data_IF_515973072764
#
_entry.id   IF_515973072764
#
_cell.length_a   1.000
_cell.length_b   1.000
_cell.length_c   1.000
_cell.angle_alpha   90.00
_cell.angle_beta   90.00
_cell.angle_gamma   90.00
#
_symmetry.space_group_name_H-M   'P 1'
#
loop_
_entity.id
_entity.type
_entity.pdbx_description
1 polymer ?
#
# COMPACT_ATOMS: atom_id res chain seq x y z
N UNK A 1 -51.50 -4.46 -43.79
CA UNK A 1 -50.46 -3.75 -43.42
C UNK A 1 -50.49 -2.99 -43.04
N UNK A 2 -50.57 -3.26 -41.25
CA UNK A 2 -50.58 -2.56 -40.16
C UNK A 2 -50.05 -3.51 -38.56
N UNK A 3 -49.33 -4.23 -39.02
CA UNK A 3 -48.63 -5.06 -37.92
C UNK A 3 -47.65 -5.23 -37.39
N UNK A 4 -46.90 -4.42 -38.53
CA UNK A 4 -45.43 -4.98 -38.08
C UNK A 4 -44.60 -3.62 -37.43
N UNK A 5 -45.23 -2.52 -37.11
CA UNK A 5 -44.74 -1.84 -36.31
C UNK A 5 -44.54 -1.20 -34.68
N UNK A 6 -45.07 -2.32 -34.08
CA UNK A 6 -45.31 -2.50 -32.56
C UNK A 6 -44.22 -3.32 -31.97
N UNK A 7 -43.59 -4.03 -32.70
CA UNK A 7 -42.41 -5.39 -32.27
C UNK A 7 -41.28 -4.63 -31.97
N UNK A 8 -40.91 -3.40 -33.15
CA UNK A 8 -39.77 -2.84 -33.18
C UNK A 8 -39.73 -1.97 -32.22
N UNK A 9 -41.02 -1.55 -31.48
CA UNK A 9 -41.02 -0.33 -30.54
C UNK A 9 -40.85 -0.68 -29.27
N UNK A 10 -40.97 -2.03 -29.00
CA UNK A 10 -41.01 -2.95 -27.34
C UNK A 10 -39.92 -3.16 -27.22
N UNK A 11 -38.74 -3.96 -28.81
CA UNK A 11 -37.61 -3.92 -28.48
C UNK A 11 -36.70 -3.02 -28.17
N UNK A 12 -37.31 -1.46 -29.28
CA UNK A 12 -36.16 -0.67 -28.37
C UNK A 12 -36.71 0.14 -27.03
N UNK A 13 -37.72 -0.34 -26.42
CA UNK A 13 -38.15 0.40 -25.33
C UNK A 13 -37.26 -0.69 -24.55
N UNK A 14 -36.94 -1.81 -24.53
CA UNK A 14 -36.47 -2.86 -23.47
C UNK A 14 -34.90 -2.90 -23.66
N UNK A 15 -34.41 -2.22 -24.75
CA UNK A 15 -32.68 -2.09 -25.20
C UNK A 15 -32.42 -0.28 -24.43
N UNK A 16 -33.26 0.12 -24.20
CA UNK A 16 -33.07 1.95 -23.85
C UNK A 16 -32.95 1.27 -22.19
N UNK A 17 -34.53 0.56 -21.83
CA UNK A 17 -34.52 -0.08 -20.09
C UNK A 17 -33.17 -0.51 -20.12
N UNK A 18 -32.32 -1.18 -20.36
CA UNK A 18 -30.87 -2.00 -19.96
C UNK A 18 -30.11 -0.96 -20.56
N UNK A 19 -29.74 -0.60 -21.08
CA UNK A 19 -28.72 1.10 -21.10
C UNK A 19 -29.09 1.83 -19.87
N UNK A 20 -30.58 2.18 -19.38
CA UNK A 20 -30.73 2.60 -18.11
C UNK A 20 -30.15 1.84 -16.86
N UNK A 21 -30.33 0.63 -17.02
CA UNK A 21 -30.02 -0.08 -15.46
C UNK A 21 -28.43 -0.42 -15.44
N UNK A 22 -27.87 -0.23 -17.05
CA UNK A 22 -26.29 -0.06 -17.19
C UNK A 22 -25.34 0.76 -16.28
N UNK A 23 -26.56 2.05 -16.44
CA UNK A 23 -25.96 3.70 -15.91
C UNK A 23 -26.53 3.90 -14.76
N UNK A 24 -27.41 3.21 -14.10
CA UNK A 24 -27.35 2.75 -12.60
C UNK A 24 -26.21 2.52 -11.29
N UNK A 25 -25.44 1.36 -12.02
CA UNK A 25 -23.87 1.01 -11.05
C UNK A 25 -22.96 2.10 -11.53
N UNK A 26 -23.03 3.10 -12.34
CA UNK A 26 -21.78 3.61 -12.40
C UNK A 26 -22.17 5.37 -11.72
N UNK A 27 -23.51 5.38 -11.27
CA UNK A 27 -23.65 6.53 -10.40
C UNK A 27 -23.87 6.43 -8.85
N UNK A 28 -22.70 7.07 -8.14
CA UNK A 28 -22.71 7.54 -6.26
C UNK A 28 -21.41 6.45 -5.99
N UNK A 29 -20.45 6.49 -5.76
CA UNK A 29 -19.47 6.79 -5.32
C UNK A 29 -18.87 8.22 -4.88
N UNK A 30 -19.17 9.38 -5.72
CA UNK A 30 -19.50 10.53 -5.25
C UNK A 30 -19.91 11.21 -4.47
N UNK A 31 -20.07 10.68 -3.61
CA UNK A 31 -20.74 11.19 -2.41
C UNK A 31 -20.55 10.18 -0.86
N UNK A 32 -20.12 9.77 -1.15
CA UNK A 32 -19.36 8.89 0.33
C UNK A 32 -18.26 9.14 0.41
N UNK A 33 -18.34 9.64 2.36
CA UNK A 33 -17.04 10.27 2.97
C UNK A 33 -15.82 9.36 3.26
N UNK A 34 -14.79 9.90 2.36
CA UNK A 34 -13.83 9.28 2.15
C UNK A 34 -12.79 9.27 3.18
N UNK A 35 -13.20 9.84 4.22
CA UNK A 35 -12.06 10.28 5.69
C UNK A 35 -13.63 10.38 6.79
N UNK A 36 -12.81 9.72 8.26
CA UNK A 36 -13.45 10.13 9.64
C UNK A 36 -12.38 10.42 10.45
N UNK A 37 -12.58 12.05 11.39
CA UNK A 37 -11.06 12.17 12.03
C UNK A 37 -9.71 12.56 10.64
N UNK A 38 -8.83 12.26 10.92
CA UNK A 38 -7.23 11.60 10.44
C UNK A 38 -7.55 10.53 9.29
N UNK A 39 -8.45 9.53 9.63
CA UNK A 39 -8.39 8.48 8.69
C UNK A 39 -9.00 8.61 7.34
N UNK A 40 -8.10 7.71 6.70
CA UNK A 40 -8.94 7.65 5.31
C UNK A 40 -9.47 6.43 5.22
N UNK A 41 -10.90 6.39 4.45
CA UNK A 41 -11.60 5.45 4.25
C UNK A 41 -11.66 4.48 2.68
N UNK A 42 -10.94 4.58 1.84
CA UNK A 42 -10.59 3.52 1.18
C UNK A 42 -11.47 2.78 1.02
N UNK A 43 -12.13 2.47 -0.10
CA UNK A 43 -13.04 0.97 -0.93
C UNK A 43 -12.22 0.41 -0.54
N UNK A 44 -12.82 -0.91 -0.05
CA UNK A 44 -13.66 -1.26 -0.05
C UNK A 44 -14.46 -1.24 1.11
N UNK A 45 -14.23 -0.40 2.32
CA UNK A 45 -14.46 -0.05 3.24
C UNK A 45 -14.88 1.24 2.81
N UNK A 46 -16.37 1.47 3.48
CA UNK A 46 -16.99 2.77 3.31
C UNK A 46 -17.97 3.14 4.08
N UNK A 47 -18.46 5.00 4.40
CA UNK A 47 -19.60 5.14 5.34
C UNK A 47 -20.30 5.52 4.57
N UNK A 48 -21.63 5.05 5.10
CA UNK A 48 -23.13 5.13 5.08
C UNK A 48 -23.67 4.30 3.74
N UNK A 49 -24.57 4.49 3.43
CA UNK A 49 -25.65 3.41 2.29
C UNK A 49 -24.39 3.16 1.09
N UNK A 50 -24.42 2.01 0.61
CA UNK A 50 -23.72 1.83 -0.81
C UNK A 50 -22.55 2.17 -0.95
N UNK A 51 -21.65 2.85 0.21
CA UNK A 51 -20.46 3.11 0.26
C UNK A 51 -19.31 2.01 0.45
N UNK A 52 -19.52 0.62 0.72
CA UNK A 52 -19.08 -0.05 0.89
C UNK A 52 -19.26 -1.21 0.19
N UNK A 53 -18.71 -2.70 -0.07
CA UNK A 53 -17.86 -3.25 -0.43
C UNK A 53 -19.79 -4.42 -0.43
N UNK A 54 -19.80 -4.29 0.85
CA UNK A 54 -20.79 -5.11 1.49
C UNK A 54 -20.73 -4.84 3.18
N UNK A 55 -21.97 -5.37 3.94
CA UNK A 55 -22.32 -5.08 5.14
C UNK A 55 -20.76 -5.25 5.84
N UNK A 56 -20.23 -6.52 5.78
CA UNK A 56 -19.09 -6.65 6.66
C UNK A 56 -17.64 -5.28 6.88
N UNK A 57 -17.31 -4.54 4.90
CA UNK A 57 -16.77 -3.67 4.96
C UNK A 57 -17.42 -1.97 5.38
N UNK A 58 -18.67 -2.13 5.84
CA UNK A 58 -19.52 -0.83 6.67
C UNK A 58 -18.65 -0.44 7.77
N UNK A 59 -18.30 1.02 7.72
CA UNK A 59 -18.03 1.84 8.56
C UNK A 59 -18.83 2.52 9.31
N UNK A 60 -19.10 2.92 10.49
CA UNK A 60 -19.76 4.03 11.56
C UNK A 60 -18.43 4.95 12.08
N UNK A 61 -18.74 6.22 11.88
CA UNK A 61 -18.12 7.41 12.11
C UNK A 61 -18.86 7.62 13.37
N UNK A 62 -18.56 8.12 14.68
CA UNK A 62 -19.30 8.41 15.96
C UNK A 62 -18.24 9.80 16.06
N UNK A 63 -18.33 10.66 15.95
CA UNK A 63 -17.86 12.23 16.63
C UNK A 63 -16.33 11.92 16.48
N UNK A 64 -15.58 11.79 14.91
CA UNK A 64 -14.78 11.88 14.14
C UNK A 64 -14.22 10.63 14.35
N UNK A 65 -14.43 9.39 14.85
CA UNK A 65 -14.14 8.37 15.45
C UNK A 65 -14.61 6.99 14.71
N UNK A 66 -13.88 6.19 13.69
CA UNK A 66 -14.57 5.61 13.03
C UNK A 66 -14.59 4.11 13.60
N UNK A 67 -15.85 3.23 13.77
CA UNK A 67 -15.88 1.93 14.23
C UNK A 67 -16.18 1.25 13.13
N UNK A 68 -15.95 -0.32 13.25
CA UNK A 68 -16.68 -1.51 12.25
C UNK A 68 -17.52 -1.94 12.38
N UNK A 69 -18.81 -1.51 11.75
CA UNK A 69 -20.23 -1.88 11.89
C UNK A 69 -20.42 -3.57 12.51
N UNK A 70 -19.62 -4.27 12.21
CA UNK A 70 -20.05 -5.55 12.76
C UNK A 70 -19.85 -6.19 13.43
N UNK A 71 -19.03 -5.41 14.45
CA UNK A 71 -18.14 -5.87 15.73
C UNK A 71 -17.97 -5.03 16.53
N UNK A 72 -18.35 -3.62 16.09
CA UNK A 72 -18.33 -2.54 16.62
C UNK A 72 -16.90 -1.63 17.54
N UNK A 73 -15.35 -2.54 17.08
CA UNK A 73 -14.31 -2.36 17.33
C UNK A 73 -14.05 -0.84 16.24
N UNK A 74 -13.33 -0.32 17.28
CA UNK A 74 -13.15 1.50 17.04
C UNK A 74 -10.96 0.82 16.07
N UNK A 75 -11.50 1.94 14.88
CA UNK A 75 -10.46 1.47 13.71
C UNK A 75 -9.22 2.53 13.43
N UNK A 76 -7.94 2.39 13.70
CA UNK A 76 -6.97 3.48 13.91
C UNK A 76 -6.53 3.46 12.87
N UNK A 77 -6.13 2.75 11.95
CA UNK A 77 -5.53 3.04 10.26
C UNK A 77 -6.11 1.67 9.59
N UNK A 78 -6.29 1.83 8.32
CA UNK A 78 -6.69 0.93 6.94
C UNK A 78 -5.62 0.55 6.30
N UNK A 79 -5.16 0.31 5.81
CA UNK A 79 -4.05 -0.01 4.76
C UNK A 79 -4.70 -1.64 4.45
N UNK A 80 -4.02 -1.59 2.91
CA UNK A 80 -3.89 -2.80 1.88
C UNK A 80 -3.93 -3.75 2.15
N UNK A 81 -5.18 -4.83 2.79
CA UNK A 81 -4.86 -6.06 3.23
C UNK A 81 -4.70 -5.87 5.02
N UNK A 82 -4.73 -5.21 5.65
CA UNK A 82 -4.98 -4.59 7.45
C UNK A 82 -5.71 -3.87 7.50
N UNK A 83 -6.17 -4.36 8.81
CA UNK A 83 -7.56 -3.02 9.47
C UNK A 83 -6.38 -2.84 11.05
N UNK A 84 -5.92 -1.45 11.39
CA UNK A 84 -5.48 -1.66 12.75
C UNK A 84 -6.25 -1.31 13.64
N UNK A 85 -6.89 -1.92 14.37
CA UNK A 85 -8.08 -1.37 15.47
C UNK A 85 -7.44 -1.43 17.08
N UNK A 86 -8.25 -0.43 17.79
CA UNK A 86 -8.03 -0.68 19.54
C UNK A 86 -8.19 -1.57 20.27
N UNK A 87 -7.12 -2.63 21.06
CA UNK A 87 -7.21 -3.99 21.04
C UNK A 87 -7.19 -3.72 22.95
N UNK A 88 -7.42 -2.34 23.74
CA UNK A 88 -7.16 -2.11 25.02
C UNK A 88 -8.36 -2.81 25.86
N UNK A 89 -9.68 -3.55 25.07
CA UNK A 89 -10.35 -4.65 25.55
C UNK A 89 -10.21 -5.73 25.91
N UNK A 90 -8.81 -6.29 24.98
CA UNK A 90 -8.28 -7.37 24.78
C UNK A 90 -7.70 -7.51 25.96
N UNK A 91 -7.31 -7.32 27.06
CA UNK A 91 -6.64 -7.73 28.15
C UNK A 91 -6.75 -8.78 29.00
N UNK A 92 -6.34 -10.01 29.00
CA UNK A 92 -6.44 -10.71 29.91
C UNK A 92 -5.88 -10.20 31.09
N UNK A 93 -6.10 -10.52 32.44
CA UNK A 93 -5.94 -10.45 33.81
C UNK A 93 -5.76 -11.42 34.90
N UNK A 94 -5.20 -11.64 35.62
CA UNK A 94 -5.03 -12.53 36.70
C UNK A 94 -4.32 -11.40 37.95
N UNK A 95 -5.15 -11.69 39.10
CA UNK A 95 -4.13 -10.45 40.02
C UNK A 95 -4.25 -11.46 41.45
N UNK A 96 -3.26 -11.41 42.13
CA UNK A 96 -3.49 -11.94 43.47
C UNK A 96 -5.21 -11.20 44.18
N UNK A 97 -5.49 -12.38 44.93
CA UNK A 97 -6.47 -12.58 45.55
C UNK A 97 -7.79 -11.96 44.65
N UNK A 98 -7.58 -11.70 43.28
CA UNK A 98 -8.94 -11.51 42.34
C UNK A 98 -9.00 -11.77 41.81
N UNK A 99 -10.25 -12.30 41.05
CA UNK A 99 -11.18 -13.31 39.86
C UNK A 99 -10.59 -12.66 38.70
N UNK A 100 -9.44 -14.11 37.89
CA UNK A 100 -8.88 -13.59 36.77
C UNK A 100 -10.21 -13.58 35.61
N UNK A 101 -9.66 -12.43 34.45
CA UNK A 101 -10.54 -11.70 34.00
C UNK A 101 -10.16 -12.44 32.34
N UNK A 102 -10.76 -13.56 31.72
CA UNK A 102 -10.60 -14.25 30.51
C UNK A 102 -11.15 -12.83 29.41
N UNK A 103 -10.74 -12.82 28.34
CA UNK A 103 -11.55 -11.95 26.83
C UNK A 103 -11.44 -12.56 25.95
N UNK A 104 -12.11 -12.25 25.16
CA UNK A 104 -11.98 -12.98 23.35
C UNK A 104 -11.96 -11.36 22.67
N UNK A 105 -11.75 -11.83 21.35
CA UNK A 105 -12.34 -11.42 19.98
C UNK A 105 -12.71 -12.74 19.42
N UNK A 106 -13.52 -11.79 18.98
CA UNK A 106 -14.96 -12.47 17.92
C UNK A 106 -14.89 -11.61 16.95
N UNK A 107 -14.50 -12.36 15.17
CA UNK A 107 -14.95 -11.85 13.90
C UNK A 107 -16.29 -12.76 13.52
N UNK A 108 -17.56 -12.70 12.62
CA UNK A 108 -17.88 -12.93 12.08
C UNK A 108 -17.34 -14.11 11.17
N UNK A 109 -17.42 -15.55 11.31
CA UNK A 109 -17.02 -16.57 10.70
C UNK A 109 -16.92 -16.56 9.34
N UNK A 110 -17.99 -15.87 8.41
CA UNK A 110 -18.31 -15.98 6.97
C UNK A 110 -17.60 -13.96 6.53
N UNK A 111 -17.10 -13.72 7.43
CA UNK A 111 -16.46 -12.14 7.43
C UNK A 111 -15.37 -12.16 6.60
N UNK A 112 -14.94 -11.23 5.62
CA UNK A 112 -13.93 -11.14 5.36
C UNK A 112 -12.62 -10.77 6.27
N UNK A 113 -12.71 -10.77 7.53
CA UNK A 113 -11.50 -10.50 8.73
C UNK A 113 -11.00 -11.41 9.44
N UNK A 114 -9.31 -11.81 9.74
CA UNK A 114 -8.69 -12.67 10.97
C UNK A 114 -8.05 -11.23 11.47
N UNK A 115 -8.06 -12.23 12.71
CA UNK A 115 -6.41 -11.78 13.10
C UNK A 115 -5.35 -12.32 12.52
N UNK A 116 -4.44 -11.04 12.29
CA UNK A 116 -3.20 -11.30 11.63
C UNK A 116 -1.99 -11.85 12.79
N UNK A 117 -1.69 -12.77 12.12
CA UNK A 117 -0.13 -14.16 12.78
C UNK A 117 0.71 -13.23 12.22
N UNK A 118 1.09 -12.81 11.01
CA UNK A 118 2.42 -12.34 10.45
C UNK A 118 2.42 -10.85 11.45
N UNK A 119 1.24 -9.52 11.48
CA UNK A 119 1.81 -8.65 11.94
C UNK A 119 1.42 -8.10 13.83
N UNK A 120 0.79 -9.43 14.61
CA UNK A 120 0.78 -8.86 15.66
C UNK A 120 1.66 -9.80 16.29
N UNK A 121 1.55 -9.99 17.52
CA UNK A 121 2.70 -10.58 18.88
C UNK A 121 1.37 -11.12 20.23
N UNK A 122 1.68 -12.34 20.80
CA UNK A 122 0.98 -12.22 21.62
C UNK A 122 2.06 -12.58 22.76
N UNK A 123 1.62 -11.63 24.15
CA UNK A 123 2.67 -11.07 24.96
C UNK A 123 1.65 -11.37 26.37
N UNK A 124 2.60 -11.87 27.19
CA UNK A 124 2.31 -12.39 28.59
C UNK A 124 3.61 -11.20 29.40
N UNK A 125 2.61 -10.84 30.03
CA UNK A 125 3.47 -10.00 31.53
C UNK A 125 3.33 -10.29 32.63
N UNK A 126 4.48 -10.63 33.31
CA UNK A 126 4.23 -11.18 35.22
C UNK A 126 5.20 -12.39 35.31
N UNK A 127 5.17 -13.05 36.64
CA UNK A 127 6.25 -13.17 37.28
C UNK A 127 5.07 -14.46 37.61
N UNK A 128 5.78 -15.45 37.96
CA UNK A 128 5.64 -16.91 38.03
C UNK A 128 3.48 -17.05 37.56
N UNK A 129 4.07 -16.63 35.65
CA UNK A 129 2.87 -16.85 34.75
C UNK A 129 3.12 -17.55 33.68
N UNK A 130 1.59 -17.92 33.55
CA UNK A 130 1.37 -18.78 32.54
C UNK A 130 -0.04 -18.26 31.60
N UNK A 131 0.39 -17.70 29.96
CA UNK A 131 -0.91 -17.45 29.45
C UNK A 131 -0.82 -17.86 28.64
N UNK A 132 -2.43 -18.22 27.57
CA UNK A 132 -2.78 -19.08 26.97
C UNK A 132 -3.78 -18.44 25.83
N UNK A 133 -3.86 -18.82 24.42
CA UNK A 133 -4.75 -18.57 23.50
C UNK A 133 -5.15 -19.86 23.37
N UNK A 134 -6.57 -19.46 23.41
CA UNK A 134 -7.58 -20.67 22.69
C UNK A 134 -8.23 -20.30 21.48
N UNK A 135 -8.49 -20.94 20.48
CA UNK A 135 -9.19 -21.14 19.18
C UNK A 135 -10.89 -21.37 20.43
N UNK A 136 -11.78 -21.59 19.17
CA UNK A 136 -13.18 -21.70 20.67
C UNK A 136 -13.12 -23.74 20.40
N UNK A 137 -12.06 -24.33 20.02
CA UNK A 137 -11.89 -25.52 20.05
C UNK A 137 -10.65 -26.31 20.90
N UNK A 138 -9.97 -25.31 20.61
CA UNK A 138 -7.93 -25.77 21.35
C UNK A 138 -7.44 -24.82 22.02
N UNK A 139 -6.59 -25.09 22.43
CA UNK A 139 -5.27 -24.24 22.79
C UNK A 139 -4.53 -24.38 21.53
N UNK A 140 -3.98 -23.58 21.14
CA UNK A 140 -3.06 -22.86 20.34
C UNK A 140 -1.84 -22.64 20.27
N UNK A 141 -1.90 -21.45 21.65
CA UNK A 141 -0.25 -20.67 21.54
C UNK A 141 -0.03 -20.78 23.43
N UNK A 142 0.63 -20.50 23.71
CA UNK A 142 0.79 -20.12 25.54
C UNK A 142 2.30 -19.38 25.26
N UNK A 143 2.44 -18.92 26.52
CA UNK A 143 4.02 -18.26 26.65
C UNK A 143 3.70 -18.57 28.51
N UNK A 144 5.08 -18.76 29.03
CA UNK A 144 5.59 -18.69 30.27
C UNK A 144 6.44 -17.62 30.79
N UNK A 145 6.50 -16.78 31.80
CA UNK A 145 7.30 -16.10 32.30
C UNK A 145 7.36 -16.02 33.52
N UNK A 146 8.47 -15.80 34.33
CA UNK A 146 9.45 -16.39 35.32
C UNK A 146 10.32 -15.44 36.01
N UNK A 147 9.95 -15.44 37.43
CA UNK A 147 10.63 -14.52 38.01
C UNK A 147 10.73 -14.22 39.19
N UNK A 148 11.76 -14.11 40.22
CA UNK A 148 11.33 -14.24 41.51
C UNK A 148 11.99 -12.39 42.69
N UNK A 149 12.65 -11.78 41.96
CA UNK A 149 13.01 -10.84 41.85
C UNK A 149 12.93 -9.30 40.87
N UNK A 150 12.88 -8.06 40.92
CA UNK A 150 12.39 -7.01 39.76
C UNK A 150 14.02 -6.89 39.73
N UNK A 151 15.16 -7.43 40.12
CA UNK A 151 16.65 -7.06 39.47
C UNK A 151 17.05 -8.18 38.68
N UNK A 152 16.19 -9.37 38.51
CA UNK A 152 16.44 -10.35 37.42
C UNK A 152 15.31 -9.78 36.56
N UNK A 153 14.73 -9.12 36.06
CA UNK A 153 13.88 -8.44 35.04
C UNK A 153 14.71 -7.44 34.16
N UNK A 154 14.78 -8.11 32.85
CA UNK A 154 15.84 -6.77 31.82
C UNK A 154 15.03 -5.91 31.11
N UNK A 155 15.07 -4.66 31.22
CA UNK A 155 14.15 -3.94 30.56
C UNK A 155 14.48 -4.22 29.06
N UNK A 156 13.16 -4.19 27.87
CA UNK A 156 13.73 -4.20 26.56
C UNK A 156 13.78 -5.85 25.91
N UNK A 157 13.57 -6.99 27.36
CA UNK A 157 14.21 -8.59 27.33
C UNK A 157 11.94 -8.95 26.99
N UNK A 158 11.48 -9.61 26.82
CA UNK A 158 10.24 -10.52 26.44
C UNK A 158 10.59 -12.11 25.98
N UNK A 159 11.76 -12.41 27.10
CA UNK A 159 12.03 -14.24 26.39
C UNK A 159 11.35 -15.48 27.87
N UNK A 160 10.69 -14.98 28.51
CA UNK A 160 10.16 -15.43 29.66
C UNK A 160 10.69 -15.05 31.00
N UNK A 161 11.52 -14.07 31.18
CA UNK A 161 11.50 -13.26 32.63
C UNK A 161 10.70 -12.21 32.77
N UNK A 162 9.89 -12.33 33.36
CA UNK A 162 8.85 -10.45 33.32
C UNK A 162 8.15 -10.26 32.24
N UNK A 163 8.37 -10.80 31.04
CA UNK A 163 7.70 -11.07 29.82
C UNK A 163 7.94 -11.97 29.13
N UNK A 164 6.96 -12.35 28.27
CA UNK A 164 7.17 -13.39 27.39
C UNK A 164 6.47 -12.83 25.86
N UNK A 165 7.18 -13.63 25.11
CA UNK A 165 6.53 -12.99 23.83
C UNK A 165 5.78 -14.58 22.91
N UNK A 166 5.33 -14.99 22.54
CA UNK A 166 4.42 -15.80 21.23
C UNK A 166 3.92 -15.73 20.35
N UNK A 167 3.77 -16.52 19.20
CA UNK A 167 3.42 -16.69 17.93
C UNK A 167 1.45 -16.38 18.27
N UNK A 168 0.78 -15.69 17.24
CA UNK A 168 -0.78 -15.96 17.40
C UNK A 168 -0.82 -16.83 16.28
N UNK A 169 -2.01 -17.40 16.24
CA UNK A 169 -2.01 -18.49 15.66
C UNK A 169 -2.49 -18.22 13.86
N UNK A 170 -2.55 -18.71 13.16
CA UNK A 170 -2.69 -17.78 12.13
C UNK A 170 -4.30 -18.73 11.35
N UNK A 171 -4.87 -17.24 10.64
CA UNK A 171 -6.04 -17.35 10.10
C UNK A 171 -7.69 -17.31 10.95
N UNK A 172 -6.90 -17.33 12.41
CA UNK A 172 -8.41 -17.59 13.44
C UNK A 172 -9.06 -16.14 13.13
N UNK A 173 -10.53 -16.43 13.60
CA UNK A 173 -11.33 -15.28 13.34
C UNK A 173 -12.20 -15.18 15.14
N UNK A 174 -11.67 -16.31 15.75
CA UNK A 174 -11.71 -16.44 17.36
C UNK A 174 -10.53 -16.44 17.81
N UNK A 175 -10.68 -16.00 19.02
CA UNK A 175 -9.02 -15.93 20.10
C UNK A 175 -9.45 -15.52 21.58
N UNK A 176 -9.51 -16.70 22.32
CA UNK A 176 -10.06 -16.52 23.73
C UNK A 176 -8.24 -16.38 24.46
N UNK A 177 -8.08 -15.46 25.32
CA UNK A 177 -7.04 -15.34 26.12
C UNK A 177 -7.56 -15.07 27.45
N UNK A 178 -6.34 -15.91 27.95
CA UNK A 178 -6.08 -16.28 29.58
C UNK A 178 -5.06 -16.35 29.95
N UNK A 179 -4.79 -15.85 31.18
CA UNK A 179 -3.73 -16.15 32.12
C UNK A 179 -3.84 -16.61 33.33
N UNK A 180 -3.13 -16.94 33.91
CA UNK A 180 -2.97 -18.06 35.25
C UNK A 180 -1.51 -17.71 35.82
N UNK A 181 -1.41 -18.18 37.22
CA UNK A 181 -0.17 -18.87 37.52
C UNK A 181 -0.36 -20.12 37.88
N UNK A 182 1.29 -20.30 38.16
CA UNK A 182 1.82 -21.50 37.78
C UNK A 182 2.20 -22.23 38.99
N UNK A 183 2.32 -21.33 39.96
CA UNK A 183 2.84 -22.10 41.49
C UNK A 183 2.23 -21.04 42.34
N UNK A 184 0.66 -20.28 42.27
CA UNK A 184 0.44 -19.79 43.86
C UNK A 184 1.05 -18.55 43.75
N UNK A 185 2.00 -18.01 43.10
CA UNK A 185 2.55 -16.70 43.12
C UNK A 185 3.74 -16.03 44.35
N UNK A 186 4.08 -17.80 44.74
CA UNK A 186 4.98 -18.07 45.41
C UNK A 186 6.39 -17.19 45.63
N UNK A 187 6.78 -16.04 46.68
CA UNK A 187 8.10 -15.44 46.45
C UNK A 187 8.34 -14.31 45.44
N UNK A 188 6.93 -13.68 44.67
CA UNK A 188 6.81 -12.83 43.98
C UNK A 188 6.32 -11.53 44.62
N UNK A 189 4.63 -11.89 45.21
CA UNK A 189 4.04 -10.91 45.55
C UNK A 189 4.29 -9.82 46.14
N UNK A 190 5.60 -9.57 46.67
CA UNK A 190 5.89 -7.87 46.92
C UNK A 190 6.29 -6.53 46.41
N UNK A 191 6.25 -6.96 45.20
CA UNK A 191 6.49 -5.99 43.84
C UNK A 191 5.66 -5.85 42.88
N UNK A 192 4.70 -7.22 42.55
CA UNK A 192 3.67 -7.64 41.55
C UNK A 192 2.53 -8.01 41.82
N UNK A 193 1.36 -7.20 41.10
CA UNK A 193 0.29 -7.44 41.47
C UNK A 193 -0.62 -8.05 40.45
N UNK A 194 -0.12 -8.39 38.80
CA UNK A 194 -1.59 -8.67 38.37
C UNK A 194 -0.70 -9.11 36.74
N UNK A 195 -0.49 -10.19 36.58
CA UNK A 195 -0.24 -11.12 35.14
C UNK A 195 -1.14 -10.82 34.32
N UNK A 196 -1.00 -10.33 33.11
CA UNK A 196 -1.61 -9.63 31.93
C UNK A 196 -0.75 -10.65 30.58
N UNK A 197 -2.00 -11.16 29.77
CA UNK A 197 -1.98 -11.41 28.63
C UNK A 197 -2.81 -11.10 27.73
N UNK A 198 -2.30 -10.43 26.41
CA UNK A 198 -3.02 -9.88 25.71
C UNK A 198 -1.68 -9.97 23.69
N UNK A 199 -2.70 -9.21 22.59
CA UNK A 199 -1.87 -9.55 21.45
C UNK A 199 -2.00 -8.16 20.78
N UNK A 200 -0.51 -7.66 20.67
CA UNK A 200 -0.36 -6.21 20.37
C UNK A 200 0.39 -6.61 18.36
N UNK A 201 0.76 -5.38 17.87
CA UNK A 201 1.31 -5.03 17.00
C UNK A 201 2.83 -5.50 17.38
N UNK A 202 3.50 -6.18 16.24
CA UNK A 202 4.42 -6.37 16.46
C UNK A 202 5.41 -5.31 16.46
N UNK A 203 6.58 -5.71 17.74
CA UNK A 203 7.06 -4.29 17.90
C UNK A 203 6.84 -2.72 18.52
N UNK A 204 5.46 -3.25 18.63
CA UNK A 204 4.97 -2.09 19.27
C UNK A 204 5.32 -1.74 20.73
N UNK A 205 5.31 -3.30 21.20
CA UNK A 205 4.98 -2.60 22.65
C UNK A 205 7.23 -3.31 23.08
N UNK A 206 7.38 -2.41 23.91
CA UNK A 206 8.87 -2.64 24.83
C UNK A 206 8.46 -2.78 26.29
N UNK A 207 9.14 -3.88 26.80
CA UNK A 207 8.66 -4.52 28.20
C UNK A 207 9.78 -3.26 28.66
N UNK A 208 8.95 -3.26 30.21
CA UNK A 208 9.90 -2.27 31.42
C UNK A 208 9.20 -3.16 32.17
N UNK A 209 10.75 -3.03 33.96
CA UNK A 209 10.14 -3.32 34.95
C UNK A 209 8.56 -2.86 35.45
N UNK A 210 8.64 -1.65 35.37
CA UNK A 210 7.34 -0.43 35.71
C UNK A 210 5.84 -1.68 35.42
N UNK A 211 5.69 -1.86 34.18
CA UNK A 211 4.90 -2.63 33.98
C UNK A 211 4.16 -3.74 34.54
N UNK A 212 4.95 -4.75 35.51
CA UNK A 212 4.76 -5.07 36.29
C UNK A 212 4.27 -4.85 38.05
N UNK A 213 3.64 -3.33 37.51
CA UNK A 213 3.47 -2.72 38.81
C UNK A 213 1.90 -2.01 38.15
N UNK A 214 2.18 -1.61 37.31
CA UNK A 214 1.27 -0.48 36.69
C UNK A 214 1.00 -0.15 35.21
N UNK A 215 0.76 -1.65 34.18
CA UNK A 215 -0.10 -1.92 33.29
C UNK A 215 -0.80 -1.27 32.84
N UNK A 216 -1.35 -0.45 33.35
CA UNK A 216 -2.55 0.13 33.03
C UNK A 216 -2.44 1.41 32.73
N UNK A 217 -1.83 1.93 33.06
CA UNK A 217 -1.35 3.27 31.52
C UNK A 217 -0.63 3.00 30.64
N UNK A 218 -0.12 1.79 30.48
CA UNK A 218 0.27 1.39 28.84
C UNK A 218 -0.52 0.52 28.33
N UNK A 219 -1.61 -0.33 28.71
CA UNK A 219 -2.44 -0.59 28.34
C UNK A 219 -3.71 0.46 27.60
N UNK A 220 -3.75 1.49 27.80
CA UNK A 220 -4.80 2.50 27.05
C UNK A 220 -4.51 2.84 25.66
N UNK A 221 -3.37 2.47 25.11
CA UNK A 221 -2.94 2.61 23.76
C UNK A 221 -2.80 1.33 23.27
N UNK A 222 -2.94 0.42 23.42
CA UNK A 222 -3.21 -1.00 23.38
C UNK A 222 -3.53 -0.92 21.44
N UNK A 223 -3.24 -1.35 20.63
CA UNK A 223 -3.53 -2.00 19.10
C UNK A 223 -2.89 -3.65 18.70
N UNK A 224 -4.14 -3.68 17.93
CA UNK A 224 -3.58 -5.17 16.96
C UNK A 224 -4.04 -4.52 15.39
N UNK A 225 -3.44 -5.96 14.55
CA UNK A 225 -3.68 -5.61 13.49
C UNK A 225 -5.04 -6.79 12.72
N UNK A 226 -5.83 -6.60 12.23
CA UNK A 226 -6.65 -7.75 11.46
C UNK A 226 -6.50 -7.80 9.68
N UNK A 227 -6.01 -9.01 9.47
CA UNK A 227 -6.09 -9.03 8.34
C UNK A 227 -7.51 -8.98 7.35
N UNK A 228 -7.43 -9.19 5.94
CA UNK A 228 -9.11 -8.69 5.49
C UNK A 228 -8.18 -8.83 3.91
N UNK A 229 -9.33 -9.59 3.57
CA UNK A 229 -9.55 -9.51 1.91
C UNK A 229 -10.65 -10.24 1.52
N UNK A 230 -10.75 -9.82 -0.04
CA UNK A 230 -12.15 -9.80 -0.65
C UNK A 230 -12.50 -11.05 -1.11
N UNK A 231 -13.54 -12.25 -1.14
CA UNK A 231 -13.97 -13.18 -1.40
C UNK A 231 -13.53 -14.44 -0.48
N UNK A 232 -13.69 -15.53 -1.33
CA UNK A 232 -13.31 -16.71 -0.67
C UNK A 232 -12.78 -17.64 -1.80
N UNK A 233 -12.03 -17.13 -2.52
CA UNK A 233 -11.25 -17.56 -3.77
C UNK A 233 -9.93 -17.42 -3.69
N UNK A 234 -8.87 -17.58 -4.49
CA UNK A 234 -7.86 -17.02 -4.76
C UNK A 234 -7.27 -16.83 -5.95
N UNK A 235 -6.32 -15.72 -6.17
CA UNK A 235 -6.20 -15.34 -7.32
C UNK A 235 -6.15 -16.30 -8.48
N UNK A 236 -5.32 -17.29 -8.71
CA UNK A 236 -5.48 -18.91 -9.53
C UNK A 236 -7.07 -18.89 -10.10
N UNK A 237 -8.10 -19.14 -8.75
CA UNK A 237 -9.12 -19.92 -8.37
C UNK A 237 -9.81 -19.15 -9.68
N UNK A 238 -10.11 -17.79 -9.47
CA UNK A 238 -11.17 -16.88 -10.00
C UNK A 238 -11.02 -16.31 -11.26
N UNK A 239 -11.55 -17.45 -12.66
CA UNK A 239 -10.79 -16.75 -13.51
C UNK A 239 -12.07 -15.80 -13.83
N UNK A 240 -11.45 -14.84 -14.59
CA UNK A 240 -11.80 -13.43 -14.74
C UNK A 240 -13.16 -12.63 -14.26
N UNK A 241 -13.28 -12.88 -13.23
CA UNK A 241 -14.47 -12.53 -12.38
C UNK A 241 -13.55 -11.45 -10.79
N UNK A 242 -12.61 -10.96 -11.20
CA UNK A 242 -11.96 -10.13 -10.14
C UNK A 242 -12.58 -9.15 -10.36
N UNK A 243 -13.04 -8.23 -8.62
CA UNK A 243 -12.92 -6.96 -8.77
C UNK A 243 -12.17 -6.30 -8.85
N UNK A 244 -10.72 -6.11 -8.93
CA UNK A 244 -9.70 -5.70 -8.92
C UNK A 244 -9.88 -4.38 -10.53
N UNK A 245 -9.75 -3.52 -10.15
CA UNK A 245 -9.76 -2.22 -11.12
C UNK A 245 -8.79 -2.69 -12.25
N UNK A 246 -8.82 -1.46 -13.37
CA UNK A 246 -7.67 -1.24 -14.28
C UNK A 246 -6.82 -0.89 -13.98
N UNK A 247 -5.78 -0.91 -14.63
CA UNK A 247 -3.82 -1.04 -13.81
C UNK A 247 -3.26 -1.55 -12.90
N UNK A 248 -4.39 -3.05 -11.98
CA UNK A 248 -3.99 -3.41 -11.21
C UNK A 248 -3.64 -4.65 -11.36
N UNK A 249 -3.75 -5.39 -10.40
CA UNK A 249 -3.35 -7.04 -10.53
C UNK A 249 -3.70 -7.53 -8.89
N UNK A 250 -4.16 -8.87 -9.01
CA UNK A 250 -4.44 -9.84 -7.52
C UNK A 250 -3.25 -10.32 -6.96
N UNK A 251 -3.55 -10.30 -5.91
CA UNK A 251 -2.79 -11.02 -5.02
C UNK A 251 -3.29 -11.85 -3.82
N UNK A 252 -2.66 -12.96 -3.43
CA UNK A 252 -3.42 -14.03 -2.60
C UNK A 252 -3.55 -13.43 -1.65
N UNK A 253 -4.55 -13.66 -0.52
CA UNK A 253 -4.74 -12.87 0.64
C UNK A 253 -3.81 -14.11 1.73
N UNK A 254 -2.92 -13.35 2.52
CA UNK A 254 -2.15 -13.92 3.57
C UNK A 254 -2.90 -14.68 4.82
N UNK A 255 -4.77 -14.95 4.79
CA UNK A 255 -5.39 -15.00 5.53
C UNK A 255 -5.51 -16.69 4.92
N UNK A 256 -4.91 -17.00 3.62
CA UNK A 256 -5.16 -18.63 2.78
C UNK A 256 -6.32 -18.39 1.94
N UNK A 257 -7.48 -17.64 2.26
CA UNK A 257 -8.59 -17.79 1.19
C UNK A 257 -8.96 -16.18 0.78
N UNK A 258 -8.96 -15.93 -0.15
CA UNK A 258 -9.43 -14.41 -0.76
C UNK A 258 -8.30 -13.80 -1.33
N UNK A 259 -8.24 -12.62 -1.76
CA UNK A 259 -7.42 -12.09 -2.21
C UNK A 259 -7.89 -10.33 -2.24
N UNK A 260 -6.69 -9.65 -2.52
CA UNK A 260 -6.31 -8.26 -2.58
C UNK A 260 -6.14 -7.67 -3.95
N UNK A 261 -6.21 -6.12 -4.20
CA UNK A 261 -5.57 -5.63 -5.34
C UNK A 261 -4.74 -4.86 -5.34
N UNK A 262 -3.58 -4.86 -6.17
CA UNK A 262 -2.64 -3.50 -5.85
C UNK A 262 -2.77 -3.09 -7.41
N UNK A 263 -2.37 -2.03 -7.10
CA UNK A 263 -2.08 -0.60 -8.19
C UNK A 263 -0.61 -1.56 -9.39
N UNK A 264 -0.82 -1.71 -10.29
CA UNK A 264 0.30 -1.76 -11.46
C UNK A 264 1.57 -0.62 -11.33
N UNK A 265 2.66 -1.20 -10.82
CA UNK A 265 3.96 -0.64 -11.38
C UNK A 265 3.71 0.87 -11.62
N UNK A 266 4.13 2.05 -11.50
CA UNK A 266 3.67 3.08 -12.04
C UNK A 266 2.39 3.93 -11.91
N UNK A 267 1.33 3.23 -11.00
CA UNK A 267 -0.04 3.93 -10.80
C UNK A 267 -0.03 3.72 -9.53
N UNK A 268 -0.66 4.72 -8.84
CA UNK A 268 -1.29 4.89 -7.29
C UNK A 268 -2.59 5.27 -7.39
N UNK A 269 -3.62 4.77 -6.38
CA UNK A 269 -4.87 5.19 -6.14
C UNK A 269 -5.53 3.80 -5.81
N UNK A 270 -6.85 3.64 -5.66
CA UNK A 270 -7.50 2.31 -5.41
C UNK A 270 -8.18 1.57 -6.09
N UNK A 271 -7.05 0.66 -6.09
CA UNK A 271 -7.44 -0.93 -7.07
C UNK A 271 -8.32 -1.67 -7.07
N UNK A 272 -9.60 -1.32 -6.52
CA UNK A 272 -11.05 -1.90 -6.31
C UNK A 272 -11.70 -1.11 -7.03
N UNK A 273 -11.56 0.12 -7.93
CA UNK A 273 -12.00 1.24 -8.48
C UNK A 273 -11.79 1.46 -9.85
N UNK A 274 -12.43 1.92 -10.58
CA UNK A 274 -12.27 2.04 -12.40
C UNK A 274 -12.08 3.05 -12.33
N UNK A 275 -11.86 3.95 -13.76
CA UNK A 275 -11.76 5.17 -14.10
C UNK A 275 -10.89 6.06 -13.25
N UNK A 276 -11.00 7.51 -12.96
CA UNK A 276 -10.38 8.67 -12.23
C UNK A 276 -10.22 8.36 -10.68
N UNK A 277 -10.77 7.36 -10.13
CA UNK A 277 -10.49 7.00 -8.57
C UNK A 277 -9.88 5.71 -8.38
N UNK A 278 -9.79 5.07 -9.63
CA UNK A 278 -9.11 3.54 -9.62
C UNK A 278 -7.71 4.29 -9.71
N UNK A 279 -6.44 3.13 -10.17
CA UNK A 279 -5.55 3.23 -10.41
C UNK A 279 -5.20 3.80 -11.58
N UNK A 280 -4.68 5.49 -11.08
CA UNK A 280 -4.35 6.36 -12.07
C UNK A 280 -2.64 6.45 -12.30
N UNK A 281 -2.05 6.54 -13.39
CA UNK A 281 -0.68 7.16 -13.89
C UNK A 281 -0.23 7.95 -12.31
N UNK A 282 0.84 7.65 -11.67
CA UNK A 282 1.98 8.70 -11.16
C UNK A 282 2.86 9.23 -11.71
N UNK A 283 2.66 10.80 -11.91
CA UNK A 283 2.96 11.71 -12.89
C UNK A 283 4.46 12.06 -11.94
N UNK A 284 5.55 11.24 -12.46
CA UNK A 284 7.19 11.57 -11.56
C UNK A 284 7.41 13.10 -11.89
N UNK A 285 7.17 13.66 -12.91
CA UNK A 285 7.80 14.87 -13.23
C UNK A 285 7.16 15.98 -12.39
N UNK A 286 5.51 15.64 -11.92
CA UNK A 286 5.03 17.09 -11.21
C UNK A 286 6.12 17.53 -9.65
N UNK A 287 6.30 16.79 -9.10
CA UNK A 287 7.39 16.95 -7.82
C UNK A 287 8.62 17.34 -7.84
N UNK A 288 9.05 18.31 -7.94
CA UNK A 288 10.28 19.07 -8.15
C UNK A 288 11.42 18.16 -6.87
N UNK A 289 10.87 18.33 -5.79
CA UNK A 289 11.96 17.87 -5.16
C UNK A 289 12.16 15.87 -5.27
N UNK A 290 10.50 14.81 -5.35
CA UNK A 290 11.22 13.84 -6.40
C UNK A 290 11.34 13.53 -7.57
N UNK A 291 11.74 14.75 -8.06
CA UNK A 291 11.46 14.80 -9.67
C UNK A 291 12.98 13.62 -9.86
N UNK A 292 12.51 11.83 -10.96
CA UNK A 292 13.63 11.28 -11.71
C UNK A 292 14.63 11.45 -11.97
N UNK A 293 15.00 12.89 -12.79
CA UNK A 293 15.88 13.74 -13.58
C UNK A 293 17.12 13.86 -13.16
N UNK A 294 18.13 14.16 -13.76
CA UNK A 294 19.23 14.96 -12.95
C UNK A 294 18.86 16.54 -13.71
N UNK A 295 19.43 17.63 -12.61
CA UNK A 295 19.57 18.41 -12.76
C UNK A 295 19.63 19.19 -14.22
N UNK A 296 18.64 19.84 -14.88
CA UNK A 296 19.00 20.39 -16.51
C UNK A 296 18.14 20.05 -17.31
N UNK A 297 17.86 18.29 -17.32
CA UNK A 297 17.29 17.15 -17.87
C UNK A 297 15.75 17.88 -17.78
N UNK A 298 14.91 17.38 -19.43
CA UNK A 298 13.60 17.50 -19.30
C UNK A 298 13.03 16.28 -18.89
N UNK A 299 11.87 16.38 -18.04
CA UNK A 299 11.21 15.45 -17.35
C UNK A 299 9.80 15.45 -18.19
N UNK A 300 9.93 14.23 -19.05
CA UNK A 300 8.47 14.13 -19.58
C UNK A 300 7.50 12.72 -19.12
N UNK A 301 6.56 12.63 -18.34
CA UNK A 301 5.59 12.19 -18.41
C UNK A 301 4.79 10.82 -19.45
N UNK A 302 5.15 9.71 -19.13
CA UNK A 302 4.48 8.51 -19.65
C UNK A 302 3.86 7.93 -19.24
N UNK A 303 2.47 6.86 -19.51
CA UNK A 303 1.93 6.03 -19.21
C UNK A 303 2.23 4.70 -19.17
N UNK A 304 3.08 4.13 -18.64
CA UNK A 304 3.08 4.12 -17.27
C UNK A 304 4.56 5.04 -17.18
N UNK A 305 4.96 5.68 -15.94
CA UNK A 305 6.44 6.35 -16.00
C UNK A 305 7.19 7.09 -16.70
N UNK A 306 8.38 7.88 -16.76
CA UNK A 306 8.57 8.93 -17.23
C UNK A 306 9.85 8.50 -18.41
N UNK A 307 10.27 10.05 -19.39
CA UNK A 307 10.78 9.88 -19.70
C UNK A 307 12.03 11.18 -19.39
N UNK A 308 13.29 11.26 -19.35
CA UNK A 308 14.22 12.40 -18.74
C UNK A 308 15.03 12.30 -20.23
N UNK A 309 14.97 13.73 -20.38
CA UNK A 309 16.04 14.04 -21.46
C UNK A 309 17.00 15.20 -21.31
N UNK A 310 18.19 14.67 -21.95
CA UNK A 310 19.29 15.26 -21.87
C UNK A 310 19.11 17.00 -22.16
N UNK A 311 19.72 17.72 -21.66
CA UNK A 311 19.91 19.07 -22.82
C UNK A 311 20.88 19.24 -24.00
N UNK A 312 21.12 20.16 -24.51
CA UNK A 312 21.53 20.29 -25.89
C UNK A 312 23.57 20.03 -25.44
N UNK A 313 23.63 19.37 -26.13
CA UNK A 313 24.79 18.59 -26.08
C UNK A 313 25.60 17.94 -25.13
N UNK A 314 24.73 17.06 -24.38
CA UNK A 314 24.49 15.72 -23.35
C UNK A 314 23.57 14.81 -23.87
N UNK A 315 24.56 13.65 -23.73
CA UNK A 315 23.71 12.16 -23.50
C UNK A 315 24.06 11.50 -22.47
N UNK A 316 22.55 10.29 -22.41
CA UNK A 316 22.23 9.71 -21.71
C UNK A 316 21.02 9.18 -20.97
N UNK A 317 20.69 8.78 -20.57
CA UNK A 317 19.57 8.31 -19.85
C UNK A 317 18.60 9.12 -18.95
N UNK A 318 19.48 10.71 -19.03
CA UNK A 318 18.68 11.74 -17.98
C UNK A 318 18.44 11.59 -16.91
N UNK A 319 18.63 10.03 -15.46
CA UNK A 319 18.23 9.95 -14.94
C UNK A 319 18.78 9.92 -13.26
N UNK A 320 18.62 10.21 -12.65
CA UNK A 320 19.40 10.64 -11.43
C UNK A 320 19.66 9.00 -10.59
N UNK A 321 18.87 7.96 -10.79
CA UNK A 321 19.43 6.83 -10.59
C UNK A 321 20.33 5.91 -11.58
N UNK A 322 20.48 6.86 -12.81
CA UNK A 322 21.09 6.23 -14.04
C UNK A 322 22.67 6.62 -14.83
N UNK A 323 22.38 6.59 -16.16
CA UNK A 323 23.50 7.45 -16.64
C UNK A 323 23.51 8.82 -16.41
N UNK A 324 22.62 9.28 -16.42
CA UNK A 324 22.69 10.81 -16.04
C UNK A 324 22.31 11.50 -17.54
N UNK A 325 23.30 12.59 -17.87
CA UNK A 325 23.86 13.49 -18.60
C UNK A 325 24.78 13.57 -18.70
N UNK A 326 25.66 13.19 -19.86
CA UNK A 326 26.79 13.69 -20.28
C UNK A 326 27.48 14.09 -21.41
N UNK A 327 27.91 15.46 -20.80
CA UNK A 327 28.45 16.43 -21.99
C UNK A 327 29.17 15.66 -23.04
N UNK A 328 28.79 15.79 -24.43
CA UNK A 328 29.38 15.51 -25.61
C UNK A 328 30.03 15.85 -26.30
N UNK A 329 30.72 17.68 -25.66
CA UNK A 329 31.78 18.15 -25.87
C UNK A 329 32.77 17.99 -26.21
N UNK A 330 33.57 16.63 -25.32
CA UNK A 330 34.53 16.24 -25.13
C UNK A 330 34.75 15.59 -26.66
N UNK A 331 33.68 14.53 -27.21
CA UNK A 331 34.18 13.97 -28.01
C UNK A 331 34.17 15.32 -29.89
N UNK A 332 33.88 16.44 -29.99
CA UNK A 332 33.57 17.37 -30.98
C UNK A 332 34.54 18.04 -31.00
N UNK A 333 35.18 18.08 -29.41
CA UNK A 333 36.51 18.72 -29.52
C UNK A 333 37.57 17.67 -30.13
N UNK A 334 37.41 16.56 -29.87
CA UNK A 334 38.10 15.78 -29.95
C UNK A 334 38.34 15.55 -31.44
N UNK A 335 37.26 15.80 -32.18
CA UNK A 335 36.80 15.07 -33.65
C UNK A 335 37.06 16.63 -34.21
N UNK A 336 37.47 17.52 -33.58
CA UNK A 336 37.13 19.56 -34.52
C UNK A 336 38.62 19.81 -33.90
N UNK A 337 39.39 19.64 -33.08
CA UNK A 337 40.13 20.30 -32.52
C UNK A 337 39.90 21.38 -31.78
N UNK A 338 40.71 22.20 -31.28
CA UNK A 338 40.95 23.02 -29.99
C UNK A 338 39.91 24.70 -30.52
N UNK A 339 39.31 24.45 -31.82
CA UNK A 339 38.58 25.59 -32.17
C UNK A 339 37.27 25.03 -31.85
N UNK A 340 36.65 26.20 -30.70
CA UNK A 340 34.69 26.12 -30.63
C UNK A 340 34.25 26.14 -31.50
N UNK A 341 33.32 25.25 -32.36
CA UNK A 341 32.54 25.60 -33.13
C UNK A 341 31.32 26.63 -32.64
N UNK A 342 30.97 27.57 -34.04
CA UNK A 342 29.75 28.50 -33.91
C UNK A 342 28.75 27.71 -34.03
N UNK A 343 27.64 27.82 -33.55
CA UNK A 343 26.41 26.59 -33.06
C UNK A 343 25.80 26.53 -34.39
N UNK A 344 26.22 27.62 -35.33
CA UNK A 344 25.85 27.30 -37.29
C UNK A 344 26.65 26.70 -37.88
N UNK A 345 27.99 26.04 -37.28
CA UNK A 345 28.84 25.13 -37.90
C UNK A 345 28.62 23.70 -37.64
N UNK A 346 28.01 23.49 -36.24
CA UNK A 346 27.33 22.36 -35.86
C UNK A 346 26.37 22.08 -36.21
N UNK A 347 25.07 22.85 -35.92
CA UNK A 347 23.81 22.76 -36.82
C UNK A 347 24.24 21.90 -38.47
N UNK A 348 24.98 23.10 -39.46
CA UNK A 348 25.18 22.19 -40.66
C UNK A 348 25.97 21.48 -40.60
N UNK A 349 26.79 20.78 -39.58
CA UNK A 349 26.91 19.04 -39.90
C UNK A 349 26.48 18.19 -39.33
N UNK A 350 25.76 18.44 -38.61
CA UNK A 350 24.48 17.89 -38.07
C UNK A 350 23.88 17.49 -39.04
N UNK A 351 23.16 18.22 -39.89
CA UNK A 351 22.44 18.32 -41.06
C UNK A 351 23.13 17.40 -42.45
N UNK A 352 24.54 17.65 -42.31
CA UNK A 352 25.40 16.88 -43.24
C UNK A 352 25.32 15.11 -42.57
N UNK A 353 25.80 14.96 -41.67
CA UNK A 353 25.79 13.54 -40.86
C UNK A 353 24.69 13.03 -41.46
N UNK A 354 23.43 13.73 -41.11
CA UNK A 354 21.24 13.32 -41.32
C UNK A 354 21.65 12.98 -42.76
N UNK A 355 22.16 13.77 -44.09
CA UNK A 355 22.13 13.80 -45.21
C UNK A 355 22.55 12.20 -45.28
N UNK A 356 24.32 12.05 -44.75
CA UNK A 356 24.37 10.55 -44.93
C UNK A 356 23.91 9.25 -44.16
N UNK A 357 23.27 9.65 -43.47
CA UNK A 357 22.68 8.13 -42.39
C UNK A 357 21.52 8.40 -43.48
N UNK A 358 20.81 8.95 -44.07
CA UNK A 358 19.47 9.32 -45.09
C UNK A 358 20.10 8.16 -46.24
N UNK A 359 21.21 8.26 -46.74
CA UNK A 359 21.75 7.37 -48.20
C UNK A 359 22.13 6.42 -47.93
N UNK A 360 22.47 5.89 -46.50
CA UNK A 360 23.21 4.67 -46.03
C UNK A 360 21.94 3.34 -45.73
N UNK A 361 20.97 3.03 -46.39
CA UNK A 361 19.93 1.89 -46.22
C UNK A 361 20.52 0.95 -46.56
N UNK A 362 21.82 0.47 -46.65
CA UNK A 362 22.41 -0.85 -46.70
C UNK A 362 23.19 -1.03 -45.77
N UNK A 363 22.85 -1.32 -44.90
CA UNK A 363 23.67 -2.13 -43.42
C UNK A 363 22.74 -2.71 -42.31
N UNK A 364 22.60 -4.02 -42.22
CA UNK A 364 21.87 -5.02 -41.52
C UNK A 364 21.65 -4.54 -39.57
N UNK A 365 20.68 -4.62 -39.54
CA UNK A 365 20.27 -5.34 -38.29
C UNK A 365 20.97 -4.76 -37.01
N UNK A 366 21.13 -3.51 -36.28
CA UNK A 366 21.06 -3.49 -34.79
C UNK A 366 20.63 -2.59 -34.37
N UNK A 367 19.23 -2.40 -33.90
CA UNK A 367 17.95 -2.05 -33.64
C UNK A 367 18.71 -0.48 -32.45
N UNK A 368 19.74 -1.04 -31.91
CA UNK A 368 19.88 -0.10 -31.32
C UNK A 368 20.47 1.33 -31.65
N UNK A 369 21.18 1.69 -32.74
CA UNK A 369 22.20 2.74 -33.74
C UNK A 369 21.36 3.44 -34.31
N UNK A 370 20.21 2.94 -34.71
CA UNK A 370 19.07 3.81 -35.44
C UNK A 370 18.22 4.36 -34.79
N UNK A 371 17.81 3.89 -33.50
CA UNK A 371 16.86 4.33 -33.16
C UNK A 371 17.33 5.75 -32.44
N UNK A 372 18.82 5.44 -32.25
CA UNK A 372 19.68 6.84 -31.32
C UNK A 372 19.87 7.69 -32.75
N UNK A 373 19.80 7.58 -33.77
CA UNK A 373 19.94 8.66 -35.39
C UNK A 373 18.33 9.36 -35.46
N UNK A 374 17.86 8.83 -35.29
CA UNK A 374 16.30 8.54 -35.31
C UNK A 374 15.84 9.78 -34.66
N UNK A 375 16.17 9.44 -32.89
CA UNK A 375 15.88 10.28 -32.10
C UNK A 375 16.52 11.42 -31.95
N UNK A 376 17.57 11.50 -32.26
CA UNK A 376 18.43 12.80 -32.59
C UNK A 376 17.65 13.64 -33.77
N UNK A 377 16.92 13.07 -34.68
CA UNK A 377 16.73 13.58 -35.73
C UNK A 377 15.57 14.17 -35.42
N UNK A 378 14.50 13.44 -34.67
CA UNK A 378 13.16 13.71 -34.47
C UNK A 378 13.59 15.08 -33.05
N UNK A 379 14.67 15.18 -32.41
CA UNK A 379 15.13 16.39 -31.36
C UNK A 379 15.40 17.69 -32.59
N UNK A 380 15.99 17.27 -33.76
CA UNK A 380 16.43 18.41 -34.27
C UNK A 380 15.40 18.66 -35.14
N UNK A 381 14.52 18.21 -35.36
CA UNK A 381 13.28 18.74 -36.12
C UNK A 381 12.15 19.30 -35.69
N UNK A 382 12.26 18.82 -34.46
CA UNK A 382 10.67 19.37 -33.25
C UNK A 382 10.83 21.33 -33.98
N UNK A 383 9.40 21.44 -34.04
CA UNK A 383 9.11 23.22 -34.70
C UNK A 383 9.56 23.92 -33.44
N UNK A 384 9.88 23.66 -32.07
CA UNK A 384 10.44 24.37 -31.02
C UNK A 384 12.17 24.53 -31.26
N UNK A 385 12.91 23.27 -31.41
CA UNK A 385 14.30 23.52 -31.73
C UNK A 385 14.57 24.52 -33.23
N UNK A 386 13.81 24.48 -34.31
CA UNK A 386 13.74 25.51 -35.14
C UNK A 386 13.21 27.15 -34.51
N UNK A 387 12.70 26.68 -33.94
CA UNK A 387 11.74 28.15 -33.16
C UNK A 387 13.43 28.21 -31.92
N UNK A 388 13.78 27.93 -31.44
CA UNK A 388 14.97 28.06 -30.44
C UNK A 388 16.31 28.58 -31.12
N UNK A 389 16.49 27.89 -32.24
CA UNK A 389 17.54 28.38 -33.22
C UNK A 389 17.19 30.10 -33.40
N UNK A 390 16.23 30.07 -33.90
CA UNK A 390 15.46 31.59 -34.49
C UNK A 390 15.73 32.51 -33.29
N UNK A 391 14.95 32.45 -32.63
CA UNK A 391 15.41 32.83 -31.34
C UNK A 391 16.87 33.29 -31.03
N UNK A 392 17.56 32.23 -30.95
CA UNK A 392 18.60 32.84 -30.77
C UNK A 392 19.51 33.65 -31.82
N UNK A 393 18.98 33.65 -32.86
CA UNK A 393 19.32 34.56 -34.07
C UNK A 393 19.24 35.81 -34.13
N UNK A 394 17.77 36.36 -33.18
CA UNK A 394 17.24 37.07 -33.23
C UNK A 394 17.57 38.05 -31.47
N UNK A 395 18.45 37.57 -30.85
CA UNK A 395 18.83 37.97 -29.53
C UNK A 395 20.33 38.05 -30.02
N UNK A 396 20.71 38.16 -31.29
CA UNK A 396 22.54 38.52 -31.33
C UNK A 396 22.50 39.77 -32.20
N UNK A 397 21.52 40.39 -32.82
CA UNK A 397 21.31 41.20 -33.61
C UNK A 397 21.02 43.02 -32.86
#
# INVERSE_FOLDING_TARGET
>A
MKIIKSSHFTIFVLISLQVLISQIFANSINECPQKCGSIKIPFPFGIGNQCSLSPFYEISCSNHTPYLVTTDHQILGITNGELRINSTSYIAKDCINQNSTITHISLPENGPLSVSDSSNVFIAIGCDTVAVITDDKSFTSGCVSLCSTPRSVVNGSCSGIGCCESTVPKGKRYLGLGTSNMFGYKNVSDFYNCSYAFVAEKGSFRFVENELRNFSETAKDMAMRLDWSIGNYNCSTASGSFICGKNSFCVDSTMGTGYLCNCSDGFTGNPYLNGTKGCHDIDECIELENNPCVGGALCRNKVPGYQCICPFGSAGDGRKNGSGCKKLYLVIEAVLGDKRPTMKEVAQELVNIAAFCKQSDQVGEDDNEQQWAMDLFDQASDDSFNAALSITYDLER
#
